data_IF_815702138264
#
_entry.id   IF_815702138264
#
_cell.length_a   1.000
_cell.length_b   1.000
_cell.length_c   1.000
_cell.angle_alpha   90.00
_cell.angle_beta   90.00
_cell.angle_gamma   90.00
#
_symmetry.space_group_name_H-M   'P 1'
#
loop_
_entity.id
_entity.type
_entity.pdbx_description
1 polymer ?
#
# COMPACT_ATOMS: atom_id res chain seq x y z
N UNK A 1 -0.96 -11.92 11.94
CA UNK A 1 -1.19 -11.33 10.36
C UNK A 1 -0.72 -13.03 9.97
N UNK A 2 -0.66 -12.88 8.55
CA UNK A 2 -0.41 -14.49 8.07
C UNK A 2 0.32 -14.25 6.60
N UNK A 3 1.66 -14.73 6.51
CA UNK A 3 2.63 -14.85 5.31
C UNK A 3 2.41 -15.46 4.20
N UNK A 4 3.01 -15.37 3.29
CA UNK A 4 2.98 -15.75 2.19
C UNK A 4 3.32 -17.64 2.08
N UNK A 5 3.99 -18.07 3.02
CA UNK A 5 4.02 -19.54 3.60
C UNK A 5 2.30 -20.03 4.61
N UNK A 6 1.86 -19.07 4.56
CA UNK A 6 0.83 -19.46 6.09
C UNK A 6 1.35 -19.33 6.96
N UNK A 7 2.84 -18.78 7.36
CA UNK A 7 3.20 -18.72 9.19
C UNK A 7 2.34 -17.15 9.58
N UNK A 8 2.29 -17.50 10.82
CA UNK A 8 1.63 -16.61 11.57
C UNK A 8 3.10 -15.59 11.85
N UNK A 9 1.95 -14.44 11.66
CA UNK A 9 2.90 -13.06 11.79
C UNK A 9 2.28 -12.71 13.45
N UNK A 10 3.57 -12.67 14.60
CA UNK A 10 2.88 -12.52 15.81
C UNK A 10 2.54 -11.11 16.07
N UNK A 11 1.98 -10.65 17.40
CA UNK A 11 1.75 -9.21 17.65
C UNK A 11 3.54 -8.48 17.91
N UNK A 12 3.58 -7.46 17.42
CA UNK A 12 4.97 -6.60 17.39
C UNK A 12 5.91 -7.04 16.24
N UNK A 13 5.45 -8.07 15.92
CA UNK A 13 6.39 -9.23 14.70
C UNK A 13 6.75 -7.78 13.71
N UNK A 14 7.75 -7.69 13.20
CA UNK A 14 8.07 -6.97 12.16
C UNK A 14 7.86 -7.37 10.70
N UNK A 15 7.74 -7.00 9.46
CA UNK A 15 7.25 -7.52 8.12
C UNK A 15 7.19 -6.34 7.07
N UNK A 16 7.42 -6.81 5.84
CA UNK A 16 6.99 -6.11 4.64
C UNK A 16 6.20 -6.02 4.00
N UNK A 17 5.06 -5.03 3.48
CA UNK A 17 4.48 -4.94 2.02
C UNK A 17 4.87 -5.14 0.89
N UNK A 18 4.67 -6.06 0.31
CA UNK A 18 4.87 -5.56 -1.51
C UNK A 18 3.37 -6.37 -2.17
N UNK A 19 3.54 -5.45 -3.31
CA UNK A 19 2.61 -6.26 -4.60
C UNK A 19 3.09 -7.50 -5.01
N UNK A 20 1.88 -7.97 -5.17
CA UNK A 20 2.23 -9.40 -5.79
C UNK A 20 2.14 -9.47 -7.21
N UNK A 21 3.56 -9.67 -7.54
CA UNK A 21 3.78 -9.50 -8.86
C UNK A 21 3.74 -11.08 -9.54
N UNK A 22 2.76 -10.71 -10.88
CA UNK A 22 2.54 -12.52 -11.50
C UNK A 22 4.00 -12.46 -11.97
N UNK A 23 5.32 -12.95 -11.75
CA UNK A 23 6.29 -13.08 -12.38
C UNK A 23 6.04 -14.34 -13.75
N UNK A 24 4.69 -14.19 -14.26
CA UNK A 24 4.01 -14.85 -15.46
C UNK A 24 3.40 -14.44 -16.58
N UNK A 25 4.04 -13.11 -16.39
CA UNK A 25 3.48 -12.07 -17.58
C UNK A 25 4.95 -12.08 -18.45
N UNK A 26 5.14 -13.31 -19.12
CA UNK A 26 5.70 -13.57 -20.44
C UNK A 26 4.94 -13.68 -21.24
N UNK A 27 3.89 -12.44 -21.68
CA UNK A 27 3.04 -11.88 -23.00
C UNK A 27 4.07 -11.48 -23.31
N UNK A 28 4.82 -11.59 -24.37
CA UNK A 28 5.55 -10.72 -25.77
C UNK A 28 3.46 -10.56 -26.15
N UNK A 29 3.80 -9.03 -25.47
CA UNK A 29 2.85 -8.25 -26.29
C UNK A 29 3.67 -7.58 -27.90
N UNK A 30 3.46 -8.76 -28.80
CA UNK A 30 3.57 -8.33 -29.96
C UNK A 30 2.35 -7.28 -30.31
N UNK A 31 2.65 -6.05 -30.24
CA UNK A 31 1.37 -5.01 -30.03
C UNK A 31 2.54 -4.02 -31.08
N UNK A 32 2.18 -3.31 -32.25
CA UNK A 32 2.95 -2.80 -33.36
C UNK A 32 3.97 -1.45 -32.68
N UNK A 33 4.79 -1.40 -33.11
CA UNK A 33 5.87 -0.49 -32.91
C UNK A 33 5.24 1.25 -33.87
N UNK A 34 4.84 2.02 -32.76
CA UNK A 34 4.76 3.46 -33.29
C UNK A 34 6.35 4.52 -33.48
N UNK A 35 6.98 4.27 -34.28
CA UNK A 35 8.56 4.58 -33.85
C UNK A 35 8.22 6.61 -33.38
N UNK A 36 8.89 6.10 -32.38
CA UNK A 36 8.89 7.54 -31.84
C UNK A 36 10.67 7.72 -30.96
N UNK A 37 11.38 8.24 -31.90
CA UNK A 37 13.07 8.11 -31.46
C UNK A 37 13.50 8.02 -30.24
N UNK A 38 14.20 7.16 -30.53
CA UNK A 38 15.63 6.44 -29.48
C UNK A 38 16.72 7.38 -29.42
N UNK A 39 16.27 7.92 -29.08
CA UNK A 39 17.61 9.01 -27.86
C UNK A 39 17.45 8.29 -26.18
N UNK A 40 18.00 7.29 -25.86
CA UNK A 40 18.96 7.21 -24.66
C UNK A 40 18.21 7.71 -23.28
N UNK A 41 16.83 7.44 -22.51
CA UNK A 41 17.38 8.50 -21.33
C UNK A 41 17.38 6.55 -20.60
N UNK A 42 18.38 6.31 -20.07
CA UNK A 42 18.52 5.28 -19.45
C UNK A 42 17.51 5.07 -17.90
N UNK A 43 16.70 3.90 -17.89
CA UNK A 43 16.62 3.20 -16.61
C UNK A 43 16.25 4.36 -15.65
N UNK A 44 15.34 4.83 -15.13
CA UNK A 44 14.42 5.73 -14.36
C UNK A 44 14.30 4.50 -13.18
N UNK A 45 14.72 3.22 -13.55
CA UNK A 45 15.07 2.40 -11.91
C UNK A 45 16.34 2.01 -11.76
N UNK A 46 17.44 2.78 -11.93
CA UNK A 46 18.81 2.49 -11.16
C UNK A 46 18.67 2.22 -9.34
N UNK A 47 18.62 1.56 -9.12
CA UNK A 47 18.14 0.61 -7.62
C UNK A 47 19.29 1.65 -6.67
N UNK A 48 18.87 3.07 -6.50
CA UNK A 48 19.22 3.96 -5.50
C UNK A 48 18.25 3.92 -4.50
N UNK A 49 18.10 3.15 -3.19
CA UNK A 49 17.88 3.97 -2.35
C UNK A 49 17.24 5.32 -2.04
N UNK A 50 15.67 5.04 -2.11
CA UNK A 50 14.46 6.23 -2.11
C UNK A 50 14.10 5.21 -0.82
N UNK A 51 14.58 4.53 -0.13
CA UNK A 51 14.35 4.73 1.66
C UNK A 51 14.52 5.74 1.91
N UNK A 52 13.46 7.36 1.56
CA UNK A 52 13.71 8.29 2.30
C UNK A 52 12.18 9.03 2.30
N UNK A 53 11.90 8.89 3.47
CA UNK A 53 10.70 9.46 4.30
C UNK A 53 10.19 10.66 3.93
N UNK A 54 10.09 10.75 2.41
CA UNK A 54 9.71 12.01 1.91
C UNK A 54 7.94 12.17 2.79
N UNK A 55 8.34 12.03 3.99
CA UNK A 55 7.08 13.02 4.20
C UNK A 55 7.56 14.67 4.27
N UNK A 56 6.98 15.02 2.85
CA UNK A 56 7.23 16.64 3.03
C UNK A 56 6.36 17.37 3.98
N UNK A 57 7.13 17.35 4.93
CA UNK A 57 7.01 18.10 6.83
C UNK A 57 6.52 19.65 5.87
N UNK A 58 5.79 20.01 5.26
CA UNK A 58 5.81 21.83 4.94
C UNK A 58 4.40 21.84 5.95
N UNK A 59 3.34 21.42 6.04
CA UNK A 59 2.65 21.83 7.17
C UNK A 59 1.74 20.31 8.00
N UNK A 60 2.22 20.79 9.35
CA UNK A 60 1.78 20.19 10.43
C UNK A 60 0.38 19.47 10.47
N UNK A 61 -0.40 19.10 9.75
CA UNK A 61 -1.57 18.66 9.48
C UNK A 61 -1.28 16.95 9.19
N UNK A 62 -0.79 16.42 8.02
CA UNK A 62 -1.22 15.34 7.31
C UNK A 62 0.53 14.43 7.04
N UNK A 63 0.75 13.43 7.55
CA UNK A 63 1.40 12.81 7.33
C UNK A 63 0.99 11.64 6.25
N UNK A 64 1.09 11.40 5.24
CA UNK A 64 0.87 10.27 4.18
C UNK A 64 1.82 9.05 4.23
N UNK A 65 1.67 7.95 4.05
CA UNK A 65 2.31 6.82 3.94
C UNK A 65 2.86 6.81 2.56
N UNK A 66 4.25 6.94 2.84
CA UNK A 66 5.13 6.85 1.75
C UNK A 66 5.80 5.43 1.86
N UNK A 67 5.86 4.70 0.66
CA UNK A 67 6.74 3.28 1.01
C UNK A 67 6.46 2.91 -0.78
N UNK A 68 8.25 2.17 -0.81
CA UNK A 68 8.27 1.49 -1.86
C UNK A 68 7.09 0.60 -2.29
N UNK A 69 6.53 0.17 -3.76
CA UNK A 69 5.55 -0.64 -3.80
C UNK A 69 6.20 -2.02 -4.49
N UNK A 70 7.47 -2.17 -4.08
CA UNK A 70 7.94 -3.47 -4.08
C UNK A 70 8.42 -4.18 -2.89
N UNK A 71 8.09 -3.22 -1.64
CA UNK A 71 8.83 -4.11 -0.26
C UNK A 71 9.72 -2.99 0.38
N UNK A 72 10.59 -3.44 1.40
CA UNK A 72 11.57 -2.46 1.76
C UNK A 72 11.29 -1.90 2.97
N UNK A 73 10.25 -1.37 3.03
CA UNK A 73 9.02 -0.42 4.22
C UNK A 73 8.96 -1.98 5.44
N UNK A 74 10.02 -1.43 6.51
CA UNK A 74 9.39 -2.25 7.85
C UNK A 74 8.18 -1.86 8.22
N UNK A 75 6.99 -2.70 8.47
CA UNK A 75 5.65 -2.51 9.11
C UNK A 75 5.53 -3.38 10.18
N UNK A 76 4.79 -3.04 11.36
CA UNK A 76 4.29 -4.29 12.38
C UNK A 76 3.30 -4.20 12.72
N UNK A 77 2.84 -5.28 13.61
CA UNK A 77 1.30 -4.90 14.16
C UNK A 77 0.99 -5.32 15.08
N UNK A 78 -0.04 -4.28 15.81
CA UNK A 78 0.19 -3.92 17.58
C UNK A 78 -1.85 -4.42 17.78
N UNK A 79 -2.18 -5.64 18.45
CA UNK A 79 -3.51 -5.72 19.22
C UNK A 79 -3.67 -4.87 19.83
N UNK A 80 -4.72 -4.28 19.87
CA UNK A 80 -5.23 -3.42 21.00
C UNK A 80 -6.98 -3.87 20.94
N UNK A 81 -7.35 -3.80 22.34
CA UNK A 81 -8.88 -4.16 22.41
C UNK A 81 -9.13 -5.42 21.08
N UNK A 82 -8.42 -6.68 20.93
CA UNK A 82 -8.68 -7.43 20.10
C UNK A 82 -8.91 -6.69 18.33
N UNK A 83 -8.31 -6.24 18.20
CA UNK A 83 -7.93 -5.38 16.74
C UNK A 83 -6.63 -5.41 16.62
N UNK A 84 -6.52 -5.92 15.28
CA UNK A 84 -5.13 -5.87 14.63
C UNK A 84 -4.47 -4.46 13.94
N UNK A 85 -3.68 -3.46 14.45
CA UNK A 85 -3.48 -2.08 13.91
C UNK A 85 -2.37 -2.30 13.01
N UNK A 86 -1.56 -1.97 11.89
CA UNK A 86 -0.61 -1.38 11.34
C UNK A 86 -0.05 -0.48 11.69
N UNK A 87 1.27 -0.88 12.02
CA UNK A 87 2.24 0.30 12.39
C UNK A 87 3.19 0.82 11.27
N UNK A 88 4.21 1.32 11.04
CA UNK A 88 5.07 2.14 10.12
C UNK A 88 6.26 3.13 11.07
N UNK A 89 7.03 2.67 11.65
CA UNK A 89 7.40 2.60 12.76
C UNK A 89 6.73 2.96 14.07
N UNK A 90 7.04 4.11 14.93
CA UNK A 90 6.14 3.99 16.26
C UNK A 90 4.59 4.47 15.86
N UNK A 91 4.15 4.91 14.26
CA UNK A 91 3.11 5.39 13.62
C UNK A 91 2.34 4.55 13.20
N UNK A 92 0.60 4.91 13.68
CA UNK A 92 -0.11 3.87 13.29
C UNK A 92 -0.97 4.19 12.16
N UNK A 93 -0.88 3.18 10.75
CA UNK A 93 -1.95 3.41 9.60
C UNK A 93 -3.33 3.88 9.81
N UNK A 94 -3.87 4.97 8.97
CA UNK A 94 -4.97 5.30 9.45
C UNK A 94 -6.08 5.89 8.10
N UNK A 95 -7.28 6.12 8.09
CA UNK A 95 -8.09 6.76 6.82
C UNK A 95 -8.63 7.95 7.50
N UNK A 96 -8.72 9.22 6.71
CA UNK A 96 -9.43 10.10 6.89
C UNK A 96 -10.45 10.32 5.73
N UNK A 97 -11.87 9.64 6.41
CA UNK A 97 -13.13 10.30 5.36
C UNK A 97 -13.49 11.23 5.15
N UNK A 98 -13.08 11.80 5.73
CA UNK A 98 -13.69 13.77 5.38
C UNK A 98 -12.52 14.72 5.16
N UNK A 99 -11.42 13.79 5.00
CA UNK A 99 -10.31 14.67 3.97
C UNK A 99 -10.70 14.55 2.73
N UNK A 100 -9.88 15.32 1.96
CA UNK A 100 -10.40 15.83 0.35
C UNK A 100 -9.72 14.63 -0.51
N UNK A 101 -8.61 14.14 -0.02
CA UNK A 101 -7.94 12.97 -0.52
C UNK A 101 -8.26 11.39 0.10
N UNK A 102 -8.66 10.70 -0.64
CA UNK A 102 -9.02 9.25 -0.12
C UNK A 102 -7.44 8.33 0.16
N UNK A 103 -7.02 9.02 1.22
CA UNK A 103 -5.46 8.32 1.26
C UNK A 103 -4.79 7.16 2.51
N UNK A 104 -4.19 6.45 2.51
CA UNK A 104 -4.04 5.48 3.86
C UNK A 104 -2.97 7.11 4.32
N UNK A 105 -2.83 7.23 5.86
CA UNK A 105 -2.04 8.10 6.67
C UNK A 105 -1.28 7.72 7.70
N UNK A 106 -0.51 8.25 7.83
CA UNK A 106 0.59 7.57 9.13
C UNK A 106 0.03 8.72 10.53
N UNK A 107 -0.04 8.22 11.72
CA UNK A 107 -0.17 9.19 13.33
C UNK A 107 0.36 8.62 14.02
N UNK A 108 0.48 9.57 15.04
CA UNK A 108 0.92 8.82 16.28
C UNK A 108 0.04 8.61 17.11
N UNK A 109 -1.45 8.47 17.18
CA UNK A 109 -2.64 8.23 18.07
C UNK A 109 -3.13 7.36 17.35
N UNK A 110 -3.67 6.29 18.64
CA UNK A 110 -4.31 5.10 17.51
C UNK A 110 -5.88 5.52 17.28
N UNK A 111 -5.70 5.59 15.86
CA UNK A 111 -6.82 5.90 15.52
C UNK A 111 -8.70 5.54 15.95
N UNK A 112 -9.18 6.52 16.08
CA UNK A 112 -10.81 5.97 16.38
C UNK A 112 -11.34 5.18 15.56
N UNK A 113 -12.61 4.63 15.28
CA UNK A 113 -13.00 3.60 14.63
C UNK A 113 -13.30 4.02 13.03
N UNK A 114 -13.78 5.00 13.07
CA UNK A 114 -14.17 5.51 11.59
C UNK A 114 -13.34 5.51 10.35
N UNK A 115 -11.83 5.39 11.45
CA UNK A 115 -10.51 6.24 11.21
C UNK A 115 -9.52 5.24 10.46
N UNK A 116 -10.16 3.81 10.94
CA UNK A 116 -9.16 2.62 11.13
C UNK A 116 -8.86 1.95 9.49
N UNK A 117 -7.25 1.69 9.14
CA UNK A 117 -7.58 0.74 8.16
C UNK A 117 -8.16 -0.58 8.61
N UNK A 118 -8.85 -1.35 7.99
CA UNK A 118 -9.44 -2.57 7.59
C UNK A 118 -8.72 -3.52 6.93
N UNK A 119 -7.66 -4.55 7.00
CA UNK A 119 -7.40 -5.52 6.33
C UNK A 119 -8.32 -6.55 5.62
N UNK A 120 -8.09 -7.24 4.79
CA UNK A 120 -9.00 -7.97 3.80
C UNK A 120 -8.16 -9.09 3.60
N UNK A 121 -8.39 -10.18 4.14
CA UNK A 121 -7.95 -11.26 3.50
C UNK A 121 -8.72 -12.13 2.46
N UNK A 122 -7.70 -12.03 1.36
CA UNK A 122 -8.01 -12.78 0.26
C UNK A 122 -8.33 -14.15 0.15
N UNK A 123 -8.57 -15.03 -1.13
CA UNK A 123 -8.96 -16.73 -1.14
C UNK A 123 -7.37 -17.19 -1.65
N UNK A 124 -6.63 -16.12 -2.19
CA UNK A 124 -5.19 -16.41 -2.71
C UNK A 124 -3.90 -16.19 -1.59
N UNK A 125 -4.60 -16.13 -0.39
CA UNK A 125 -3.66 -15.07 0.95
C UNK A 125 -3.15 -14.35 0.51
N UNK A 126 -3.14 -13.28 -0.10
CA UNK A 126 -2.95 -11.75 -0.15
C UNK A 126 -3.97 -10.97 1.05
N UNK A 127 -3.61 -9.66 0.43
CA UNK A 127 -4.47 -9.01 1.74
C UNK A 127 -4.31 -7.75 1.01
N UNK A 128 -5.66 -7.07 1.29
CA UNK A 128 -6.34 -5.48 0.47
C UNK A 128 -5.85 -4.84 2.17
N UNK A 129 -6.01 -3.51 1.41
CA UNK A 129 -6.02 -2.30 2.63
C UNK A 129 -7.79 -1.40 2.09
N UNK A 130 -8.48 -1.50 3.32
CA UNK A 130 -9.40 -0.64 3.11
C UNK A 130 -9.77 0.51 4.37
N UNK A 131 -11.02 1.29 3.99
CA UNK A 131 -11.08 1.94 5.03
C UNK A 131 -12.43 0.42 6.01
N UNK A 132 -12.47 1.36 7.37
CA UNK A 132 -13.24 0.19 8.41
C UNK A 132 -14.90 0.46 8.24
N UNK A 133 -15.19 -0.61 7.84
CA UNK A 133 -16.71 -0.33 7.53
C UNK A 133 -17.19 -0.11 6.07
N UNK A 134 -16.21 0.04 5.41
CA UNK A 134 -16.09 0.03 3.71
C UNK A 134 -17.36 -1.08 3.22
N UNK A 135 -17.69 -0.75 2.04
CA UNK A 135 -18.47 -1.96 1.65
C UNK A 135 -17.19 -2.45 0.24
N UNK A 136 -16.82 -3.79 0.31
CA UNK A 136 -15.58 -4.52 -0.38
C UNK A 136 -14.84 -4.00 -1.55
N UNK A 137 -14.78 -2.91 -2.27
CA UNK A 137 -14.65 -2.36 -3.60
C UNK A 137 -13.60 -1.31 -3.70
N UNK A 138 -13.47 -0.49 -2.29
CA UNK A 138 -12.11 0.37 -2.11
C UNK A 138 -10.52 -0.10 -2.89
N UNK A 139 -10.92 -0.18 -4.01
CA UNK A 139 -9.50 -0.18 -4.94
C UNK A 139 -8.14 0.74 -3.82
N UNK A 140 -7.46 0.29 -3.26
CA UNK A 140 -6.20 0.98 -2.52
C UNK A 140 -4.89 0.82 -4.12
N UNK A 141 -4.63 1.76 -4.37
CA UNK A 141 -3.54 1.91 -5.16
C UNK A 141 -2.36 2.29 -5.25
N UNK A 142 -1.44 2.32 -5.56
CA UNK A 142 -0.18 2.55 -5.28
C UNK A 142 -0.53 3.83 -6.67
N UNK A 143 -0.27 5.57 -5.93
CA UNK A 143 -0.36 6.51 -6.62
C UNK A 143 1.23 6.78 -7.47
N UNK A 144 1.22 6.66 -8.72
CA UNK A 144 2.23 7.04 -9.54
C UNK A 144 2.56 8.78 -9.54
N UNK A 145 3.61 8.74 -7.98
CA UNK A 145 4.06 10.27 -7.71
C UNK A 145 5.27 9.68 -7.36
N UNK A 146 5.67 10.59 -6.96
CA UNK A 146 7.38 11.08 -6.76
C UNK A 146 7.46 10.29 -5.01
N UNK A 147 6.85 10.27 -4.35
CA UNK A 147 6.62 9.74 -3.23
C UNK A 147 6.16 7.91 -2.85
N UNK A 148 5.70 7.45 -3.78
CA UNK A 148 4.50 6.30 -3.54
C UNK A 148 3.58 6.93 -2.40
N UNK A 149 2.04 6.74 -2.98
CA UNK A 149 1.46 7.11 -1.57
C UNK A 149 0.39 6.02 -2.04
N UNK A 150 -0.38 5.49 -1.12
CA UNK A 150 -1.69 4.44 -1.57
C UNK A 150 -2.32 5.12 -1.28
N UNK A 151 -3.31 5.51 -2.11
CA UNK A 151 -4.62 6.22 -2.50
C UNK A 151 -5.96 5.09 -2.37
N UNK A 152 -7.15 4.95 -1.58
CA UNK A 152 -8.01 4.60 -1.75
C UNK A 152 -9.37 5.43 -2.96
N UNK A 153 -9.48 4.27 -4.02
CA UNK A 153 -10.14 5.13 -4.76
C UNK A 153 -12.01 4.51 -4.32
N UNK A 154 -12.48 6.00 -4.02
CA UNK A 154 -14.19 6.06 -3.29
C UNK A 154 -15.23 6.16 -4.48
N UNK A 155 -15.00 6.73 -5.49
CA UNK A 155 -16.02 7.36 -6.00
C UNK A 155 -15.40 7.24 -7.74
N UNK A 156 -14.66 6.26 -8.15
CA UNK A 156 -14.63 5.81 -9.74
C UNK A 156 -15.21 4.54 -9.78
N UNK A 157 -16.35 4.87 -10.56
CA UNK A 157 -17.06 4.19 -10.97
C UNK A 157 -16.06 3.07 -12.24
N UNK A 158 -15.16 3.45 -13.23
CA UNK A 158 -14.57 2.81 -13.78
C UNK A 158 -13.24 1.83 -12.75
N UNK A 159 -13.43 2.30 -11.92
CA UNK A 159 -12.21 1.08 -10.90
C UNK A 159 -13.24 -0.01 -10.21
N UNK A 160 -14.61 0.55 -10.17
CA UNK A 160 -15.68 -1.11 -9.95
C UNK A 160 -14.94 -2.39 -9.91
N UNK A 161 -14.92 -1.95 -11.71
CA UNK A 161 -14.67 -3.75 -12.46
C UNK A 161 -12.88 -4.01 -11.98
N UNK A 162 -12.23 -2.93 -11.62
CA UNK A 162 -10.79 -3.45 -11.48
C UNK A 162 -10.70 -3.93 -10.32
N UNK A 163 -9.21 -4.95 -10.37
CA UNK A 163 -8.79 -6.15 -9.40
C UNK A 163 -8.04 -5.03 -8.04
N UNK A 164 -8.56 -5.25 -7.04
CA UNK A 164 -8.19 -4.63 -5.74
C UNK A 164 -6.42 -4.91 -5.91
N UNK A 165 -5.85 -3.42 -5.67
CA UNK A 165 -4.25 -4.24 -5.29
C UNK A 165 -4.02 -5.16 -4.10
N UNK A 166 -3.58 -6.31 -4.52
CA UNK A 166 -3.36 -7.48 -3.54
C UNK A 166 -1.29 -7.03 -3.23
N UNK A 167 -1.54 -7.00 -1.92
CA UNK A 167 -0.44 -7.17 -0.96
C UNK A 167 -0.01 -8.32 -0.21
N UNK A 168 1.00 -8.24 -0.45
CA UNK A 168 1.70 -9.84 0.45
C UNK A 168 2.87 -9.24 1.40
N UNK A 169 2.22 -9.98 2.75
CA UNK A 169 2.96 -9.94 3.81
C UNK A 169 4.35 -10.62 3.92
N UNK A 170 5.65 -9.87 3.17
CA UNK A 170 6.95 -10.64 3.84
C UNK A 170 7.29 -10.29 4.94
N UNK A 171 7.66 -11.97 6.10
CA UNK A 171 8.23 -12.15 7.04
C UNK A 171 9.85 -11.61 7.04
N UNK A 172 9.97 -10.76 7.93
CA UNK A 172 11.47 -10.98 8.14
C UNK A 172 12.37 -11.97 8.76
#
# INVERSE_FOLDING_TARGET
>A
LRDMDGKEIMDEEEFELAILRNDDDNTDDEEESADVDNSAEKSLYDGNDWVGTYSRIDDDKFHFLSAHPDGGAIFHCVTIDDICYLKYGEKYLYTDPKHEMDYIFVGTEVPAKEKRVQIHYMNDGSISLTRWGGSVFYNCEWVKCSCGIIGLNEDNEELYWQEPMKLRIVKL
#
